data_IF_417832024097
#
_entry.id   IF_417832024097
#
_cell.length_a   1.000
_cell.length_b   1.000
_cell.length_c   1.000
_cell.angle_alpha   90.00
_cell.angle_beta   90.00
_cell.angle_gamma   90.00
#
_symmetry.space_group_name_H-M   'P 1'
#
loop_
_entity.id
_entity.type
_entity.pdbx_description
1 polymer ?
#
# COMPACT_ATOMS: atom_id res chain seq x y z
N UNK A 1 -23.71 -0.37 -27.30
CA UNK A 1 -21.96 -0.10 -27.14
C UNK A 1 -22.13 0.60 -25.65
N UNK A 2 -21.44 -0.06 -24.77
CA UNK A 2 -21.14 0.21 -23.35
C UNK A 2 -20.26 1.68 -23.88
N UNK A 3 -20.76 2.84 -22.88
CA UNK A 3 -19.77 3.99 -22.93
C UNK A 3 -18.80 4.27 -21.77
N UNK A 4 -18.05 4.65 -21.63
CA UNK A 4 -16.75 4.78 -20.22
C UNK A 4 -17.55 5.76 -19.06
N UNK A 5 -18.52 6.74 -19.72
CA UNK A 5 -19.65 7.19 -18.93
C UNK A 5 -20.48 6.54 -18.38
N UNK A 6 -20.82 5.00 -18.82
CA UNK A 6 -22.21 4.54 -18.14
C UNK A 6 -21.82 3.65 -17.42
N UNK A 7 -19.87 3.34 -16.74
CA UNK A 7 -19.80 2.41 -16.04
C UNK A 7 -19.71 3.45 -14.79
N UNK A 8 -20.45 2.40 -13.58
CA UNK A 8 -19.88 2.67 -12.29
C UNK A 8 -18.65 2.30 -11.73
N UNK A 9 -17.74 2.81 -11.62
CA UNK A 9 -15.99 2.59 -11.16
C UNK A 9 -16.46 2.30 -9.71
N UNK A 10 -17.55 3.09 -8.96
CA UNK A 10 -17.05 3.07 -7.36
C UNK A 10 -18.51 1.42 -7.08
N UNK A 11 -19.24 0.95 -8.12
CA UNK A 11 -19.81 -0.20 -7.81
C UNK A 11 -18.63 -1.48 -8.12
N UNK A 12 -17.77 -0.86 -9.16
CA UNK A 12 -16.83 -2.43 -9.84
C UNK A 12 -15.72 -2.28 -8.57
N UNK A 13 -15.76 -0.88 -8.00
CA UNK A 13 -14.66 -1.14 -6.45
C UNK A 13 -15.05 -1.93 -5.74
N UNK A 14 -16.57 -1.59 -5.24
CA UNK A 14 -17.10 -2.16 -4.08
C UNK A 14 -17.35 -3.93 -4.31
N UNK A 15 -17.77 -4.45 -5.68
CA UNK A 15 -17.65 -5.50 -6.17
C UNK A 15 -16.57 -6.16 -6.18
N UNK A 16 -15.17 -5.59 -6.64
CA UNK A 16 -13.63 -6.02 -6.72
C UNK A 16 -13.05 -6.72 -5.60
N UNK A 17 -13.72 -5.79 -4.56
CA UNK A 17 -13.05 -5.69 -3.58
C UNK A 17 -14.04 -6.77 -1.83
N UNK A 18 -15.19 -7.16 -2.56
CA UNK A 18 -16.11 -7.88 -2.00
C UNK A 18 -16.81 -7.05 -1.15
N UNK A 19 -16.93 -6.03 -1.18
CA UNK A 19 -17.90 -4.75 -0.19
C UNK A 19 -19.41 -5.66 -0.21
N UNK A 20 -20.13 -6.10 -1.31
CA UNK A 20 -21.17 -6.56 -1.39
C UNK A 20 -21.26 -8.30 -0.98
N UNK A 21 -20.49 -8.77 -0.94
CA UNK A 21 -20.97 -10.07 -0.42
C UNK A 21 -20.74 -9.67 1.08
N UNK A 22 -22.32 -10.51 1.34
CA UNK A 22 -22.80 -11.28 2.40
C UNK A 22 -22.59 -11.92 3.47
N UNK A 23 -21.78 -11.71 4.49
CA UNK A 23 -21.44 -12.46 5.73
C UNK A 23 -20.01 -12.95 5.80
N UNK A 24 -18.96 -11.97 5.72
CA UNK A 24 -17.31 -12.13 6.21
C UNK A 24 -17.26 -11.18 7.39
N UNK A 25 -18.29 -11.36 8.27
CA UNK A 25 -17.75 -10.72 9.29
C UNK A 25 -16.58 -10.89 10.37
N UNK A 26 -15.86 -12.07 9.93
CA UNK A 26 -14.76 -12.36 10.42
C UNK A 26 -13.38 -11.63 9.81
N UNK A 27 -13.68 -11.58 8.40
CA UNK A 27 -12.64 -10.56 7.47
C UNK A 27 -12.35 -8.99 7.93
N UNK A 28 -10.92 -9.18 8.57
CA UNK A 28 -10.81 -7.83 9.27
C UNK A 28 -11.19 -6.73 8.45
N UNK A 29 -10.99 -6.64 7.30
CA UNK A 29 -11.52 -5.84 6.01
C UNK A 29 -12.97 -4.67 6.36
N UNK A 30 -13.70 -5.64 7.02
CA UNK A 30 -15.08 -5.43 7.40
C UNK A 30 -15.31 -4.80 9.05
N UNK A 31 -14.21 -5.54 9.51
CA UNK A 31 -14.64 -5.45 11.68
C UNK A 31 -13.58 -4.72 11.85
N UNK A 32 -13.96 -3.75 12.43
CA UNK A 32 -12.90 -2.48 13.01
C UNK A 32 -12.06 -3.41 14.19
N UNK A 33 -12.59 -3.89 15.12
CA UNK A 33 -12.37 -4.84 16.06
C UNK A 33 -10.88 -5.85 15.53
N UNK A 34 -11.34 -6.24 14.58
CA UNK A 34 -10.63 -7.43 14.23
C UNK A 34 -8.87 -7.00 13.45
N UNK A 35 -9.76 -5.44 12.90
CA UNK A 35 -8.50 -4.87 12.34
C UNK A 35 -7.75 -4.24 13.04
N UNK A 36 -7.92 -3.22 14.48
CA UNK A 36 -7.39 -2.78 15.38
C UNK A 36 -6.39 -4.26 15.91
N UNK A 37 -7.08 -5.10 16.28
CA UNK A 37 -6.59 -6.44 17.16
C UNK A 37 -5.30 -6.68 16.07
N UNK A 38 -5.35 -6.91 14.60
CA UNK A 38 -4.01 -7.54 14.02
C UNK A 38 -3.40 -6.33 14.21
N UNK A 39 -3.59 -4.98 13.96
CA UNK A 39 -2.42 -3.84 14.37
C UNK A 39 -1.78 -4.35 15.60
N UNK A 40 -2.51 -3.94 16.64
CA UNK A 40 -2.20 -4.04 18.06
C UNK A 40 -0.98 -5.48 18.41
N UNK A 41 -1.20 -6.33 17.11
CA UNK A 41 -0.39 -7.55 17.37
C UNK A 41 0.94 -7.24 16.84
N UNK A 42 0.90 -6.52 15.75
CA UNK A 42 2.27 -6.10 15.04
C UNK A 42 2.38 -4.97 15.32
N UNK A 43 2.12 -4.05 15.75
CA UNK A 43 2.48 -2.77 16.17
C UNK A 43 4.35 -2.89 16.74
N UNK A 44 4.33 -3.85 17.80
CA UNK A 44 5.74 -3.94 18.37
C UNK A 44 7.04 -4.61 17.18
N UNK A 45 6.52 -4.73 15.81
CA UNK A 45 7.61 -5.36 15.23
C UNK A 45 7.91 -4.00 14.20
N UNK A 46 7.11 -2.88 14.40
CA UNK A 46 7.36 -1.81 13.55
C UNK A 46 8.73 -0.91 14.25
N UNK A 47 8.38 -1.13 15.84
CA UNK A 47 9.53 -0.55 16.72
C UNK A 47 10.68 -1.19 16.77
N UNK A 48 10.69 -2.65 16.75
CA UNK A 48 12.48 -3.06 16.16
C UNK A 48 13.18 -3.27 14.81
N UNK A 49 12.55 -3.29 14.00
CA UNK A 49 12.45 -3.95 12.85
C UNK A 49 12.68 -2.50 11.40
N UNK A 50 12.72 -1.26 11.70
CA UNK A 50 12.82 0.20 11.12
C UNK A 50 14.30 -0.04 10.88
N UNK A 51 14.18 -0.69 9.54
CA UNK A 51 15.04 -0.17 8.37
C UNK A 51 14.22 0.33 7.19
N UNK A 52 14.96 1.35 6.79
CA UNK A 52 14.75 1.76 5.60
C UNK A 52 14.78 1.21 4.20
N UNK A 53 14.09 0.27 3.96
CA UNK A 53 14.56 -0.62 2.65
C UNK A 53 15.18 0.63 1.56
N UNK A 54 15.74 0.09 0.57
CA UNK A 54 16.54 0.86 -0.54
C UNK A 54 14.94 1.39 -0.82
N UNK A 55 14.10 0.60 -0.96
CA UNK A 55 12.38 0.65 -1.78
C UNK A 55 12.03 1.94 -1.02
N UNK A 56 12.26 2.31 0.14
CA UNK A 56 11.24 3.33 0.63
C UNK A 56 12.25 4.59 0.62
N UNK A 57 13.13 4.18 0.60
CA UNK A 57 14.24 5.57 0.29
C UNK A 57 14.06 6.53 -1.88
N UNK A 58 13.86 5.21 -2.12
CA UNK A 58 13.23 5.76 -3.71
C UNK A 58 11.89 5.80 -4.05
N UNK A 59 11.00 5.51 -3.48
CA UNK A 59 9.81 6.17 -3.17
C UNK A 59 9.71 7.81 -2.48
N UNK A 60 10.57 8.24 -1.33
CA UNK A 60 10.55 8.85 -0.73
C UNK A 60 11.29 10.21 -1.20
N UNK A 61 12.21 9.62 -2.06
CA UNK A 61 13.07 10.73 -2.97
C UNK A 61 11.61 11.34 -4.33
N UNK A 62 10.84 10.19 -4.74
CA UNK A 62 10.06 10.80 -5.78
C UNK A 62 9.11 11.73 -4.73
N UNK A 63 8.61 11.33 -3.64
CA UNK A 63 7.28 12.14 -2.79
C UNK A 63 7.98 13.63 -3.04
N UNK A 64 9.49 13.47 -2.39
CA UNK A 64 9.82 14.71 -1.89
C UNK A 64 9.80 15.83 -2.82
N UNK A 65 10.39 14.96 -4.57
CA UNK A 65 10.31 15.97 -5.61
C UNK A 65 8.81 16.98 -5.73
N UNK A 66 7.83 15.37 -5.70
CA UNK A 66 6.66 15.79 -6.30
C UNK A 66 5.33 17.10 -4.98
N UNK A 67 5.74 16.89 -3.38
CA UNK A 67 5.20 17.45 -2.72
C UNK A 67 6.11 19.21 -2.63
N UNK A 68 7.60 19.00 -2.72
CA UNK A 68 8.44 20.25 -2.50
C UNK A 68 8.60 20.48 -0.76
N UNK A 69 8.92 21.61 -0.90
CA UNK A 69 9.44 22.37 0.67
C UNK A 69 8.41 23.00 1.51
N UNK A 70 8.63 22.99 2.64
CA UNK A 70 7.63 24.04 3.85
C UNK A 70 5.99 23.96 3.41
N UNK A 71 5.78 22.33 3.26
CA UNK A 71 4.18 22.24 3.03
C UNK A 71 3.58 21.89 4.21
N UNK A 72 2.28 21.93 4.20
CA UNK A 72 1.44 21.11 5.01
C UNK A 72 0.74 20.30 4.72
N UNK A 73 0.91 19.57 5.48
CA UNK A 73 0.61 18.16 4.69
C UNK A 73 -0.28 17.04 5.61
N UNK A 74 -1.35 16.75 5.26
CA UNK A 74 -2.27 15.19 6.02
C UNK A 74 -2.05 13.98 5.25
N UNK A 75 -1.04 13.38 6.16
CA UNK A 75 -1.13 11.71 5.47
C UNK A 75 -2.54 10.69 6.01
N UNK A 76 -2.52 10.32 5.13
CA UNK A 76 -3.70 8.80 5.46
C UNK A 76 -3.18 8.03 5.73
N UNK A 77 -3.65 7.34 6.62
CA UNK A 77 -3.41 6.19 7.21
C UNK A 77 -1.95 6.07 7.24
N UNK A 78 -1.19 6.76 8.07
CA UNK A 78 0.37 6.70 8.63
C UNK A 78 0.60 5.79 8.94
N UNK A 79 0.33 4.99 9.77
CA UNK A 79 0.83 4.00 10.77
C UNK A 79 2.02 4.39 11.49
N UNK A 80 2.81 2.89 11.66
CA UNK A 80 4.25 3.85 11.85
C UNK A 80 4.93 4.35 12.28
N UNK A 81 4.35 5.66 11.04
CA UNK A 81 5.34 6.70 10.28
C UNK A 81 6.58 6.81 9.19
N UNK A 82 6.30 5.53 8.74
CA UNK A 82 7.47 5.17 7.42
C UNK A 82 7.80 6.42 6.48
N UNK A 83 6.86 6.81 6.24
CA UNK A 83 7.02 7.85 5.21
C UNK A 83 6.46 9.48 6.17
N UNK A 84 5.53 9.19 6.69
CA UNK A 84 5.66 10.74 7.57
C UNK A 84 6.91 11.56 8.86
N UNK A 85 7.77 10.35 8.95
CA UNK A 85 9.43 10.66 9.60
C UNK A 85 9.78 11.45 8.19
N UNK A 86 10.13 10.92 7.07
CA UNK A 86 10.88 10.80 6.06
C UNK A 86 10.29 12.46 5.47
N UNK A 87 8.91 12.27 5.51
CA UNK A 87 8.48 13.93 4.90
C UNK A 87 8.57 15.09 5.99
N UNK A 88 8.73 14.72 7.22
CA UNK A 88 8.59 15.77 8.26
C UNK A 88 9.96 16.89 7.97
N UNK A 89 10.91 16.13 7.26
CA UNK A 89 12.38 16.53 7.21
C UNK A 89 12.24 17.88 6.12
N UNK A 90 11.31 17.76 5.36
CA UNK A 90 11.03 18.97 4.32
C UNK A 90 9.68 19.63 4.44
N UNK A 91 8.90 19.45 5.06
CA UNK A 91 7.77 19.49 5.51
C UNK A 91 7.38 20.74 6.54
N UNK A 92 6.48 21.93 6.41
CA UNK A 92 5.98 22.83 7.55
C UNK A 92 5.27 22.11 8.37
N UNK A 93 4.49 21.17 8.34
CA UNK A 93 3.43 20.77 9.22
C UNK A 93 2.70 19.30 8.63
N UNK A 94 2.78 18.35 9.28
CA UNK A 94 2.28 17.23 9.01
C UNK A 94 1.24 16.76 10.22
N UNK A 95 0.08 16.26 9.65
CA UNK A 95 -1.39 15.73 10.44
C UNK A 95 -1.14 13.97 10.06
N UNK A 96 -0.63 13.43 10.93
CA UNK A 96 -0.92 11.93 10.56
C UNK A 96 -2.17 11.36 11.11
N UNK A 97 -3.19 10.72 10.58
CA UNK A 97 -4.40 9.94 10.63
C UNK A 97 -4.33 8.67 10.39
N UNK A 98 -4.15 8.15 11.19
CA UNK A 98 -4.43 6.50 11.23
C UNK A 98 -5.59 5.91 12.00
N UNK A 99 -6.22 5.05 11.43
CA UNK A 99 -6.98 3.96 12.58
C UNK A 99 -6.82 3.92 13.76
N UNK A 100 -5.66 3.12 13.83
CA UNK A 100 -4.97 2.34 15.01
C UNK A 100 -3.94 3.59 15.94
N UNK A 101 -5.18 3.27 17.33
CA UNK A 101 -4.00 3.88 18.39
C UNK A 101 -2.56 3.38 18.57
N UNK A 102 -2.41 1.37 18.36
CA UNK A 102 -1.12 1.26 18.53
C UNK A 102 -0.02 1.65 17.28
N UNK A 103 -0.08 2.27 15.81
CA UNK A 103 0.46 2.30 15.30
C UNK A 103 0.61 3.52 15.38
N UNK A 104 -0.29 4.72 15.56
CA UNK A 104 -0.15 6.14 16.30
C UNK A 104 0.68 6.02 17.08
N UNK A 105 1.27 4.96 18.16
CA UNK A 105 1.60 5.10 19.64
C UNK A 105 3.11 4.65 19.00
N UNK A 106 3.76 4.11 18.29
CA UNK A 106 4.53 3.77 17.87
C UNK A 106 5.07 4.88 16.75
N UNK A 107 4.39 5.57 16.37
CA UNK A 107 4.77 6.87 15.46
C UNK A 107 5.26 8.12 16.58
N UNK A 108 4.54 8.46 17.53
CA UNK A 108 5.31 8.94 18.64
C UNK A 108 6.40 8.81 18.74
N UNK A 109 6.19 7.49 19.40
CA UNK A 109 7.81 7.07 20.22
C UNK A 109 9.41 7.16 18.93
N UNK A 110 8.89 7.01 17.68
CA UNK A 110 9.66 7.20 16.83
C UNK A 110 9.90 8.83 16.78
N UNK A 111 9.26 9.85 16.54
CA UNK A 111 9.46 11.01 16.09
C UNK A 111 10.06 11.65 17.35
N UNK A 112 9.67 11.25 18.49
CA UNK A 112 10.60 11.87 20.18
C UNK A 112 11.87 11.15 19.80
N UNK A 113 12.18 9.98 19.72
CA UNK A 113 13.30 9.43 19.93
C UNK A 113 14.56 10.43 18.65
N UNK A 114 13.80 10.72 17.29
CA UNK A 114 14.44 11.52 16.54
C UNK A 114 14.08 12.90 16.68
N UNK A 115 13.89 13.36 18.08
CA UNK A 115 13.73 14.87 18.17
C UNK A 115 12.59 15.97 17.27
N UNK A 116 11.82 15.15 16.22
CA UNK A 116 10.83 15.94 15.48
C UNK A 116 10.03 16.41 15.78
N UNK A 117 9.56 17.61 16.11
CA UNK A 117 8.23 18.66 16.46
C UNK A 117 7.03 19.11 15.51
N UNK A 118 7.30 18.30 14.41
CA UNK A 118 6.18 18.86 13.09
C UNK A 118 5.33 18.21 12.53
N UNK A 119 4.81 16.83 13.85
CA UNK A 119 4.18 15.85 13.38
C UNK A 119 3.64 16.28 14.67
N UNK A 120 1.66 16.01 14.04
CA UNK A 120 0.94 15.69 15.48
C UNK A 120 0.08 14.63 14.42
N UNK A 121 -0.45 14.02 15.53
CA UNK A 121 -0.91 12.75 15.17
C UNK A 121 -2.86 12.66 15.53
N UNK A 122 -3.17 12.32 14.84
CA UNK A 122 -5.01 11.90 14.83
C UNK A 122 -5.66 10.50 14.67
N UNK A 123 -6.26 9.84 15.72
CA UNK A 123 -6.70 8.69 15.87
C UNK A 123 -8.32 8.63 14.81
N UNK A 124 -8.11 7.98 14.06
CA UNK A 124 -9.77 7.77 13.52
C UNK A 124 -9.45 7.43 12.04
N UNK A 125 -10.48 7.45 11.26
CA UNK A 125 -10.71 6.92 9.53
C UNK A 125 -10.81 7.90 9.03
N UNK A 126 -10.59 7.80 7.68
CA UNK A 126 -10.85 8.68 6.76
C UNK A 126 -12.48 9.19 6.60
N UNK A 127 -12.99 8.34 6.31
CA UNK A 127 -14.69 8.35 6.10
C UNK A 127 -15.41 9.42 7.22
N UNK A 128 -14.69 9.36 8.04
CA UNK A 128 -15.02 10.14 9.57
C UNK A 128 -14.15 11.47 9.76
N UNK A 129 -13.28 11.55 9.47
CA UNK A 129 -12.60 12.63 9.74
C UNK A 129 -12.98 13.82 9.08
N UNK A 130 -13.40 15.21 9.50
CA UNK A 130 -13.87 15.86 9.37
C UNK A 130 -12.49 17.25 10.18
N UNK A 131 -12.59 18.62 9.27
CA UNK A 131 -11.77 19.37 9.79
C UNK A 131 -11.69 20.78 8.79
N UNK A 132 -12.05 21.78 9.32
CA UNK A 132 -12.19 22.78 8.35
C UNK A 132 -11.03 23.30 8.22
N UNK A 133 -9.43 22.71 8.40
CA UNK A 133 -8.18 23.11 7.45
C UNK A 133 -8.12 22.63 6.25
N UNK A 134 -7.38 23.28 5.10
CA UNK A 134 -7.11 22.89 4.11
C UNK A 134 -5.71 22.59 4.14
N UNK A 135 -5.11 21.65 3.96
CA UNK A 135 -3.76 21.30 3.68
C UNK A 135 -3.32 21.64 2.19
N UNK A 136 -1.44 21.30 2.11
CA UNK A 136 -1.17 22.20 0.82
C UNK A 136 -1.69 20.19 -0.24
N UNK A 137 -1.24 19.66 0.46
CA UNK A 137 -1.30 18.10 0.28
C UNK A 137 -1.34 17.15 1.08
N UNK A 138 -2.82 16.39 0.38
CA UNK A 138 -2.87 14.93 1.23
C UNK A 138 -2.01 13.56 0.47
N UNK A 139 -1.43 13.02 1.30
CA UNK A 139 -0.30 11.82 0.84
C UNK A 139 -1.09 10.59 1.57
N UNK A 140 -1.52 9.45 1.01
CA UNK A 140 -1.98 8.21 1.24
C UNK A 140 -0.65 7.20 0.70
N UNK A 141 -0.56 6.21 1.55
CA UNK A 141 0.32 5.54 1.42
C UNK A 141 0.32 3.59 1.52
N UNK A 142 -0.21 3.12 0.65
CA UNK A 142 -0.55 1.65 0.60
C UNK A 142 -1.95 1.53 2.26
N UNK A 143 -2.56 2.70 2.12
CA UNK A 143 -3.81 2.94 2.94
C UNK A 143 -5.16 2.87 2.99
N UNK A 144 -5.26 2.60 1.33
CA UNK A 144 -6.75 2.35 0.81
C UNK A 144 -7.99 1.28 0.97
N UNK A 145 -7.02 0.49 1.21
CA UNK A 145 -7.97 -1.09 1.29
C UNK A 145 -9.14 -1.21 2.20
N UNK A 146 -9.57 -0.77 2.95
CA UNK A 146 -10.69 -0.29 3.84
C UNK A 146 -11.56 0.62 3.20
N UNK A 147 -11.19 1.52 2.58
CA UNK A 147 -12.47 2.23 1.92
C UNK A 147 -13.91 1.83 0.95
N UNK A 148 -14.66 1.89 1.37
CA UNK A 148 -15.91 1.37 0.58
C UNK A 148 -16.24 2.08 -0.55
N UNK A 149 -16.48 3.52 0.12
CA UNK A 149 -16.59 4.52 -1.24
C UNK A 149 -15.40 5.31 -1.22
N UNK A 150 -15.38 4.84 -2.44
CA UNK A 150 -13.62 5.19 -3.04
C UNK A 150 -13.63 6.61 -3.74
N UNK A 151 -14.79 6.87 -4.73
CA UNK A 151 -15.12 7.74 -5.07
C UNK A 151 -15.45 9.12 -4.13
N UNK A 152 -16.08 8.93 -2.76
CA UNK A 152 -16.34 10.02 -2.32
C UNK A 152 -14.68 10.31 -1.83
N UNK A 153 -14.00 9.20 -1.21
CA UNK A 153 -12.89 9.32 -0.53
C UNK A 153 -11.71 10.14 -1.33
N UNK A 154 -12.02 9.85 -2.72
CA UNK A 154 -10.63 10.45 -3.60
C UNK A 154 -11.75 12.21 -3.29
N UNK A 155 -12.75 12.79 -3.88
CA UNK A 155 -12.85 13.56 -3.94
C UNK A 155 -12.89 14.22 -2.63
N UNK A 156 -12.64 13.97 -1.29
CA UNK A 156 -12.43 14.42 -0.29
C UNK A 156 -11.38 14.52 0.02
N UNK A 157 -10.27 13.98 -0.33
CA UNK A 157 -8.46 14.81 -0.48
C UNK A 157 -8.53 15.26 -1.46
N UNK A 158 -9.21 15.59 -2.47
CA UNK A 158 -8.96 16.59 -3.77
C UNK A 158 -9.83 17.59 -2.76
N UNK A 159 -10.72 17.85 -2.06
CA UNK A 159 -11.46 18.95 -1.48
C UNK A 159 -10.49 19.47 -0.33
N UNK A 160 -10.08 18.56 1.16
CA UNK A 160 -9.10 18.99 1.89
C UNK A 160 -7.77 19.34 1.33
N UNK A 161 -7.55 19.23 0.04
CA UNK A 161 -5.75 19.83 -0.68
C UNK A 161 -6.05 20.85 -1.35
N UNK A 162 -5.43 21.87 -0.91
CA UNK A 162 -5.47 23.10 -1.89
C UNK A 162 -3.72 22.81 -2.95
N UNK A 163 -2.97 22.52 -3.33
CA UNK A 163 -2.23 22.15 -4.23
C UNK A 163 -2.33 20.89 -5.05
N UNK A 164 -3.12 19.60 -4.25
CA UNK A 164 -3.64 18.17 -4.72
C UNK A 164 -3.03 17.50 -3.86
N UNK A 165 -3.48 16.22 -4.62
CA UNK A 165 -3.33 15.02 -3.51
C UNK A 165 -1.97 13.63 -4.17
N UNK A 166 -1.65 13.18 -3.33
CA UNK A 166 -0.78 11.86 -3.97
C UNK A 166 -0.74 10.49 -3.07
N UNK A 167 -1.17 9.62 -4.21
CA UNK A 167 -1.93 8.31 -3.65
C UNK A 167 -0.31 7.27 -4.49
N UNK A 168 0.36 6.53 -3.27
CA UNK A 168 0.97 5.45 -2.97
C UNK A 168 0.62 4.31 -2.95
N UNK A 169 0.57 3.04 -4.22
CA UNK A 169 0.44 1.82 -3.85
C UNK A 169 1.17 0.76 -4.46
N UNK A 170 1.86 -0.10 -3.56
CA UNK A 170 2.66 -1.16 -3.92
C UNK A 170 1.61 -2.23 -4.82
N UNK A 171 2.49 -2.50 -5.81
CA UNK A 171 0.97 -3.95 -6.52
C UNK A 171 0.96 -4.80 -5.48
N UNK A 172 -0.06 -5.45 -5.30
CA UNK A 172 -0.57 -6.67 -4.01
C UNK A 172 -0.25 -7.48 -5.37
N UNK A 173 0.74 -8.38 -5.25
CA UNK A 173 0.73 -9.65 -6.01
C UNK A 173 1.40 -10.60 -5.16
N UNK A 174 1.43 -11.97 -6.09
CA UNK A 174 2.81 -12.56 -4.84
C UNK A 174 3.75 -12.46 -5.24
N UNK A 175 5.00 -12.61 -4.24
CA UNK A 175 5.99 -12.51 -4.33
C UNK A 175 6.51 -13.37 -5.78
N UNK A 176 6.04 -14.36 -6.21
CA UNK A 176 7.25 -15.25 -7.60
C UNK A 176 6.05 -14.82 -8.37
N UNK A 177 4.93 -14.05 -8.59
CA UNK A 177 4.20 -13.29 -9.58
C UNK A 177 4.93 -13.72 -10.97
N UNK A 178 5.93 -13.21 -11.26
CA UNK A 178 6.92 -13.24 -12.36
C UNK A 178 7.31 -14.77 -13.15
N UNK A 179 7.88 -15.15 -12.22
CA UNK A 179 8.15 -16.93 -12.03
C UNK A 179 6.32 -17.39 -12.56
N UNK A 180 5.48 -17.46 -11.75
CA UNK A 180 3.95 -17.74 -12.24
C UNK A 180 4.01 -17.78 -13.38
N UNK A 181 3.74 -16.17 -14.01
CA UNK A 181 2.46 -15.84 -15.06
C UNK A 181 4.16 -16.25 -16.11
N UNK A 182 5.75 -16.60 -16.29
CA UNK A 182 6.55 -17.39 -17.10
C UNK A 182 6.44 -18.73 -17.35
N UNK A 183 5.85 -19.23 -16.32
CA UNK A 183 5.50 -20.39 -16.79
C UNK A 183 3.92 -20.91 -16.73
N UNK A 184 3.25 -19.97 -17.27
CA UNK A 184 1.94 -20.02 -17.29
C UNK A 184 0.82 -20.42 -16.41
N UNK A 185 1.06 -20.09 -15.32
CA UNK A 185 0.50 -20.58 -14.01
C UNK A 185 -0.41 -19.32 -13.88
N UNK A 186 -1.48 -19.10 -13.37
CA UNK A 186 -2.49 -18.24 -12.77
C UNK A 186 -2.29 -17.68 -12.06
N UNK A 187 -2.59 -16.92 -11.63
CA UNK A 187 -2.57 -15.68 -9.73
C UNK A 187 -2.81 -14.98 -9.73
N UNK A 188 -3.33 -14.47 -8.21
CA UNK A 188 -4.26 -13.25 -8.35
C UNK A 188 -3.23 -11.90 -8.00
N UNK A 189 -3.77 -11.00 -8.43
CA UNK A 189 -2.94 -9.21 -8.54
C UNK A 189 -3.94 -8.65 -8.14
N UNK A 190 -3.80 -7.63 -7.21
CA UNK A 190 -5.13 -7.10 -6.76
C UNK A 190 -5.16 -5.52 -7.43
N UNK A 191 -6.25 -4.83 -8.35
CA UNK A 191 -6.36 -4.44 -9.26
C UNK A 191 -6.52 -2.86 -8.58
N UNK A 192 -6.36 -2.85 -7.48
CA UNK A 192 -6.92 -1.23 -7.20
C UNK A 192 -5.97 -0.18 -7.69
N UNK A 193 -4.69 -0.22 -8.36
CA UNK A 193 -3.87 0.85 -8.54
C UNK A 193 -4.45 0.89 -10.23
N UNK A 194 -5.22 -0.05 -10.99
CA UNK A 194 -6.11 0.05 -12.16
C UNK A 194 -7.10 1.02 -12.22
N UNK A 195 -7.81 0.78 -11.29
CA UNK A 195 -9.18 1.55 -10.98
C UNK A 195 -8.83 2.89 -9.86
N UNK A 196 -8.29 3.48 -8.92
CA UNK A 196 -7.88 4.18 -8.81
C UNK A 196 -7.71 5.59 -9.76
N UNK A 197 -7.17 5.61 -11.01
CA UNK A 197 -7.03 6.29 -12.01
C UNK A 197 -8.48 6.49 -12.73
N UNK A 198 -8.97 5.36 -13.05
CA UNK A 198 -10.56 5.09 -13.60
C UNK A 198 -11.49 6.25 -12.79
N UNK A 199 -11.18 5.77 -11.35
CA UNK A 199 -12.25 6.68 -10.43
C UNK A 199 -11.97 8.08 -10.84
N UNK A 200 -10.48 8.86 -10.26
CA UNK A 200 -10.44 10.42 -10.96
C UNK A 200 -10.84 10.42 -11.95
N UNK A 201 -10.52 9.72 -13.06
CA UNK A 201 -10.65 10.12 -14.52
C UNK A 201 -12.05 10.16 -14.76
N UNK A 202 -12.85 9.67 -14.13
CA UNK A 202 -14.54 9.51 -14.40
C UNK A 202 -15.21 10.52 -13.23
N UNK A 203 -14.25 11.42 -12.27
CA UNK A 203 -15.15 12.18 -11.58
C UNK A 203 -14.53 13.71 -11.73
N UNK A 204 -13.93 13.36 -13.39
CA UNK A 204 -13.19 14.77 -13.81
C UNK A 204 -11.89 15.15 -13.26
N UNK A 205 -11.31 14.49 -12.55
CA UNK A 205 -10.03 14.63 -11.83
C UNK A 205 -8.83 14.21 -12.94
N UNK A 206 -8.03 15.16 -12.98
CA UNK A 206 -6.75 14.51 -14.05
C UNK A 206 -5.72 14.31 -13.12
N UNK A 207 -5.53 13.17 -13.19
CA UNK A 207 -4.36 11.96 -12.52
C UNK A 207 -3.00 11.98 -13.46
N UNK A 208 -1.53 12.06 -12.82
CA UNK A 208 -0.54 11.32 -13.91
C UNK A 208 -0.16 9.86 -12.71
N UNK A 209 0.31 8.64 -13.43
CA UNK A 209 0.26 7.63 -12.81
C UNK A 209 1.32 7.12 -13.30
N UNK A 210 2.49 7.12 -12.57
CA UNK A 210 3.71 6.96 -12.58
C UNK A 210 4.02 5.34 -12.20
N UNK A 211 5.08 4.46 -12.94
CA UNK A 211 5.10 3.08 -12.05
C UNK A 211 6.66 2.85 -11.88
N UNK A 212 7.39 3.01 -10.62
CA UNK A 212 8.79 2.52 -10.25
C UNK A 212 8.31 1.14 -9.98
N UNK A 213 9.89 0.42 -10.89
CA UNK A 213 9.61 -0.39 -10.04
C UNK A 213 11.37 -0.83 -9.93
N UNK A 214 11.41 -1.89 -9.06
CA UNK A 214 12.84 -1.95 -8.59
C UNK A 214 12.96 -3.90 -7.74
N UNK A 215 13.95 -4.15 -7.84
CA UNK A 215 14.23 -5.37 -7.40
C UNK A 215 14.15 -5.64 -5.82
N UNK A 216 13.03 -6.72 -5.82
CA UNK A 216 12.99 -7.47 -4.33
C UNK A 216 13.90 -8.22 -4.02
N UNK A 217 15.05 -8.93 -3.06
CA UNK A 217 15.40 -9.99 -3.09
C UNK A 217 14.54 -10.31 -1.59
N UNK A 218 14.33 -12.16 -1.84
CA UNK A 218 14.00 -12.95 -0.63
C UNK A 218 15.08 -14.26 -0.59
N UNK A 219 14.98 -14.79 0.86
CA UNK A 219 16.17 -15.40 1.02
C UNK A 219 15.38 -17.02 1.78
N UNK A 220 15.76 -17.96 0.79
CA UNK A 220 15.00 -19.12 1.58
C UNK A 220 16.31 -20.25 2.09
N UNK A 221 15.76 -20.89 3.18
CA UNK A 221 16.99 -22.05 3.69
C UNK A 221 17.12 -23.22 2.98
N UNK A 222 15.70 -23.52 2.77
CA UNK A 222 15.75 -24.87 1.64
C UNK A 222 14.53 -24.15 0.48
N UNK A 223 13.83 -25.20 -0.12
CA UNK A 223 13.26 -25.44 -0.83
C UNK A 223 12.12 -26.04 -0.55
N UNK A 224 11.54 -26.48 0.63
CA UNK A 224 10.16 -26.49 1.73
C UNK A 224 9.88 -25.10 1.99
N UNK A 225 10.73 -24.17 2.13
CA UNK A 225 10.02 -22.70 2.29
C UNK A 225 9.58 -22.30 1.12
N UNK A 226 10.45 -22.67 -0.14
CA UNK A 226 9.82 -22.08 -1.41
C UNK A 226 8.66 -22.40 -1.61
N UNK A 227 8.71 -23.84 -1.40
CA UNK A 227 7.16 -24.53 -1.59
C UNK A 227 6.27 -23.94 -0.73
N UNK A 228 6.66 -23.89 0.91
CA UNK A 228 5.53 -23.40 1.50
C UNK A 228 4.97 -21.73 1.04
N UNK A 229 6.06 -20.82 0.71
CA UNK A 229 5.18 -20.18 0.18
C UNK A 229 4.46 -20.05 -1.39
N UNK A 230 5.10 -20.53 -2.10
CA UNK A 230 4.30 -20.99 -3.16
C UNK A 230 2.62 -21.50 -2.97
N UNK A 231 2.72 -22.74 -2.19
CA UNK A 231 1.37 -23.18 -1.56
C UNK A 231 0.41 -21.94 -0.43
N UNK A 232 1.04 -20.62 -0.63
CA UNK A 232 -0.08 -20.11 -0.03
C UNK A 232 -0.29 -18.96 -1.03
N UNK A 233 0.25 -18.69 -1.74
CA UNK A 233 0.25 -18.27 -3.22
C UNK A 233 -1.25 -18.66 -4.36
N UNK A 234 -0.84 -19.96 -4.51
CA UNK A 234 -1.54 -20.14 -5.53
C UNK A 234 -2.85 -21.11 -4.36
N UNK A 235 -4.05 -21.32 -5.36
CA UNK A 235 -4.87 -22.29 -5.04
C UNK A 235 -4.58 -24.37 -4.96
N UNK A 236 -5.10 -24.78 -3.98
CA UNK A 236 -4.68 -26.33 -4.02
C UNK A 236 -4.21 -26.85 -4.87
N UNK A 237 -5.26 -26.90 -6.00
CA UNK A 237 -5.25 -27.58 -7.01
C UNK A 237 -4.03 -27.28 -8.32
N UNK A 238 -3.86 -26.24 -8.67
CA UNK A 238 -3.00 -25.48 -9.29
C UNK A 238 -1.46 -25.75 -8.72
N UNK A 239 -1.53 -25.63 -7.48
CA UNK A 239 -0.01 -25.55 -6.22
C UNK A 239 0.66 -27.45 -6.47
N UNK A 240 -0.74 -28.44 -6.39
CA UNK A 240 -0.28 -29.79 -6.75
C UNK A 240 -0.01 -29.60 -8.17
N UNK A 241 -0.34 -29.34 -8.71
CA UNK A 241 -0.22 -29.49 -10.47
C UNK A 241 1.05 -29.11 -10.74
N UNK A 242 1.50 -28.00 -10.38
CA UNK A 242 2.60 -27.64 -10.63
C UNK A 242 3.84 -26.95 -10.14
N UNK A 243 3.93 -27.76 -9.24
CA UNK A 243 4.67 -27.75 -7.70
C UNK A 243 6.56 -28.14 -8.22
N UNK A 244 6.69 -29.15 -8.82
CA UNK A 244 7.68 -29.53 -9.53
C UNK A 244 8.33 -28.45 -10.03
N UNK A 245 7.74 -28.76 -11.47
CA UNK A 245 7.81 -27.33 -12.73
C UNK A 245 8.09 -25.97 -11.78
N UNK A 246 7.50 -25.44 -10.94
CA UNK A 246 7.58 -24.36 -10.12
C UNK A 246 9.06 -23.88 -9.78
N UNK A 247 9.60 -25.14 -8.94
CA UNK A 247 10.62 -25.61 -8.08
C UNK A 247 11.60 -25.62 -9.03
N UNK A 248 11.47 -26.12 -10.29
CA UNK A 248 12.50 -26.45 -10.94
C UNK A 248 13.09 -24.84 -11.71
N UNK A 249 11.73 -23.96 -12.01
CA UNK A 249 11.99 -22.90 -12.57
C UNK A 249 12.55 -21.95 -11.38
N UNK A 250 12.35 -22.06 -9.97
CA UNK A 250 12.99 -21.53 -8.97
C UNK A 250 14.48 -21.85 -8.70
N UNK A 251 14.69 -22.73 -8.88
CA UNK A 251 16.19 -23.21 -9.07
C UNK A 251 17.20 -23.14 -10.09
N UNK A 252 16.24 -22.76 -11.23
CA UNK A 252 16.94 -22.24 -12.61
C UNK A 252 17.54 -20.32 -12.39
N UNK A 253 16.60 -20.03 -11.40
CA UNK A 253 16.81 -18.45 -11.48
C UNK A 253 17.52 -18.17 -9.97
N UNK A 254 17.36 -18.92 -9.06
CA UNK A 254 17.70 -18.52 -7.95
C UNK A 254 19.43 -19.07 -7.69
N UNK A 255 19.85 -18.16 -6.87
CA UNK A 255 21.84 -18.37 -6.52
C UNK A 255 21.20 -18.84 -5.03
N UNK A 256 22.32 -20.23 -5.06
CA UNK A 256 22.30 -21.02 -4.19
C UNK A 256 24.04 -20.24 -3.38
N UNK A 257 24.06 -19.88 -2.31
CA UNK A 257 25.25 -19.29 -1.76
C UNK A 257 25.22 -19.33 0.17
N UNK A 258 26.25 -19.81 0.48
CA UNK A 258 26.03 -19.38 2.12
C UNK A 258 24.83 -20.28 2.79
N UNK A 259 24.29 -21.70 1.97
CA UNK A 259 23.56 -22.00 2.93
C UNK A 259 22.09 -22.06 2.36
N UNK A 260 21.95 -20.81 1.26
CA UNK A 260 20.71 -20.40 1.05
C UNK A 260 20.28 -19.80 -0.56
N UNK A 261 19.51 -19.79 -0.74
CA UNK A 261 18.57 -19.72 -1.98
C UNK A 261 18.42 -17.79 -1.47
N UNK A 262 18.94 -17.38 -2.52
CA UNK A 262 18.60 -15.97 -2.84
C UNK A 262 18.07 -15.50 -4.29
N UNK A 263 16.87 -15.02 -3.85
CA UNK A 263 16.33 -14.73 -5.71
C UNK A 263 15.85 -13.39 -5.40
N UNK A 264 16.04 -12.65 -6.72
CA UNK A 264 15.14 -11.08 -7.32
C UNK A 264 13.87 -10.82 -8.15
N UNK A 265 12.96 -10.41 -7.45
CA UNK A 265 11.65 -10.48 -8.23
C UNK A 265 11.50 -9.06 -8.20
N UNK A 266 11.11 -8.40 -9.55
CA UNK A 266 10.27 -7.43 -9.14
C UNK A 266 9.20 -7.01 -8.80
N UNK A 267 9.64 -5.60 -8.55
CA UNK A 267 8.25 -5.16 -7.42
C UNK A 267 7.82 -3.80 -7.69
N UNK A 268 7.16 -3.95 -8.23
CA UNK A 268 6.44 -2.17 -8.90
C UNK A 268 5.01 -1.83 -7.46
N UNK A 269 5.53 -0.35 -7.48
CA UNK A 269 4.73 0.46 -6.57
C UNK A 269 4.56 1.92 -8.04
N UNK A 270 3.05 2.16 -7.72
CA UNK A 270 2.34 3.21 -8.64
C UNK A 270 2.12 4.20 -7.33
N UNK A 271 2.38 5.21 -7.87
CA UNK A 271 2.27 6.55 -8.25
C UNK A 271 1.32 7.40 -8.67
N UNK A 272 0.33 7.56 -7.99
CA UNK A 272 -1.09 8.45 -8.75
C UNK A 272 -0.92 9.92 -7.85
N UNK A 273 -0.86 11.05 -8.71
CA UNK A 273 -0.55 12.21 -8.41
C UNK A 273 -1.19 12.62 -9.23
N UNK A 274 -2.22 14.13 -8.17
CA UNK A 274 -3.36 15.16 -8.82
C UNK A 274 -2.45 16.58 -8.56
N UNK A 275 -2.69 17.32 -9.11
CA UNK A 275 -2.18 18.84 -9.28
C UNK A 275 -3.60 19.80 -8.86
N UNK A 276 -3.42 20.83 -8.52
CA UNK A 276 -4.47 21.79 -8.63
C UNK A 276 -3.71 22.76 -9.15
#
# INVERSE_FOLDING_TARGET
MLKFTDIDFNAVWQETFGWNAAGDTDNRKFNDQAENDFWVRLAPRYTQEYNLNHDTGLIADKLAGLLGRNKTILEMGCGSGDFTLLMAQYSQQILGLDFSPAMLAVLEERRLAEGIGNIRTQAGKWEDFTTDAVFDYIVSVNSLYRIRDMQKALLKMQAYSRCGFIIIRTIQRPFFFDLYTQNSVACAECPDYQLLPLLLWRSGIQANVEFITYPKKKHFLNLADVSQEMQADLTAQIFHEQQARLLQAFTGQAVFTDGRYTISQPRTTVIISVKK
#
